data_IF_717371827787
#
_entry.id   IF_717371827787
#
_cell.length_a   1.000
_cell.length_b   1.000
_cell.length_c   1.000
_cell.angle_alpha   90.00
_cell.angle_beta   90.00
_cell.angle_gamma   90.00
#
_symmetry.space_group_name_H-M   'P 1'
#
loop_
_entity.id
_entity.type
_entity.pdbx_description
1 polymer ?
#
# COMPACT_ATOMS: atom_id res chain seq x y z
N UNK A 1 23.23 -15.33 -2.01
CA UNK A 1 22.16 -14.87 -0.89
C UNK A 1 22.14 -16.10 0.04
N UNK A 2 21.92 -15.44 1.46
CA UNK A 2 22.14 -15.98 3.02
C UNK A 2 20.78 -15.65 3.60
N UNK A 3 19.47 -16.57 3.28
CA UNK A 3 18.68 -16.34 4.29
C UNK A 3 18.80 -17.14 5.83
N UNK A 4 18.30 -15.84 6.57
CA UNK A 4 17.85 -17.00 8.15
C UNK A 4 16.09 -16.64 8.38
N UNK A 5 15.99 -17.51 8.91
CA UNK A 5 14.68 -17.82 8.93
C UNK A 5 14.24 -17.20 10.49
N UNK A 6 13.67 -16.04 10.74
CA UNK A 6 12.44 -15.85 11.67
C UNK A 6 11.37 -16.27 11.94
N UNK A 7 11.35 -16.68 13.55
CA UNK A 7 10.50 -17.12 14.07
C UNK A 7 9.10 -16.88 13.80
N UNK A 8 7.47 -17.13 12.91
CA UNK A 8 6.37 -15.87 12.88
C UNK A 8 6.03 -16.59 11.71
N UNK A 9 4.64 -16.40 11.81
CA UNK A 9 3.26 -16.99 10.78
C UNK A 9 2.33 -15.84 10.20
N UNK A 10 3.01 -15.23 9.19
CA UNK A 10 1.72 -14.12 8.44
C UNK A 10 1.48 -14.50 7.39
N UNK A 11 0.63 -13.77 6.90
CA UNK A 11 0.17 -14.07 5.28
C UNK A 11 0.37 -12.77 4.48
N UNK A 12 0.54 -11.47 5.51
CA UNK A 12 1.30 -10.32 4.43
C UNK A 12 2.47 -9.90 5.42
N UNK A 13 3.13 -9.11 4.27
CA UNK A 13 4.67 -9.01 5.15
C UNK A 13 4.97 -7.32 4.26
N UNK A 14 5.40 -6.13 4.86
CA UNK A 14 5.91 -5.35 3.90
C UNK A 14 7.08 -4.28 4.86
N UNK A 15 8.06 -3.96 4.45
CA UNK A 15 9.01 -3.19 4.76
C UNK A 15 9.29 -2.16 4.12
N UNK A 16 9.40 -0.96 4.51
CA UNK A 16 9.35 0.26 3.66
C UNK A 16 9.71 1.44 5.12
N UNK A 17 10.86 2.56 4.70
CA UNK A 17 10.98 3.50 5.51
C UNK A 17 12.21 2.90 6.85
N UNK A 18 12.43 2.04 6.51
CA UNK A 18 13.17 1.82 8.14
C UNK A 18 12.62 0.33 8.79
N UNK A 19 11.22 0.10 8.65
CA UNK A 19 10.30 -0.36 9.94
C UNK A 19 9.94 -1.84 9.02
N UNK A 20 9.90 -2.93 9.46
CA UNK A 20 8.75 -3.72 8.86
C UNK A 20 7.49 -4.50 9.51
N UNK A 21 6.30 -4.85 9.08
CA UNK A 21 5.12 -4.91 9.44
C UNK A 21 4.78 -5.74 8.68
N UNK A 22 3.47 -6.76 9.67
CA UNK A 22 2.82 -7.91 8.63
C UNK A 22 2.03 -7.87 10.01
N UNK A 23 0.59 -8.68 8.80
CA UNK A 23 -0.64 -9.49 9.57
C UNK A 23 -0.74 -10.99 9.39
N UNK A 24 -0.91 -11.20 10.32
CA UNK A 24 -1.59 -12.76 10.29
C UNK A 24 -2.79 -13.66 9.80
N UNK A 25 -2.88 -14.66 9.43
CA UNK A 25 -4.28 -14.95 9.34
C UNK A 25 -5.43 -14.64 10.19
N UNK A 26 -4.99 -14.56 11.20
CA UNK A 26 -6.30 -14.42 12.42
C UNK A 26 -6.45 -12.84 12.08
N UNK A 27 -6.04 -12.08 11.21
CA UNK A 27 -5.88 -10.51 10.92
C UNK A 27 -5.24 -9.93 12.28
N UNK A 28 -4.27 -10.62 13.48
CA UNK A 28 -3.24 -10.17 14.28
C UNK A 28 -1.97 -9.25 13.03
N UNK A 29 -2.05 -7.94 14.05
CA UNK A 29 -0.67 -7.15 13.51
C UNK A 29 0.52 -6.85 14.20
N UNK A 30 1.56 -7.20 13.15
CA UNK A 30 2.88 -7.14 13.84
C UNK A 30 4.09 -6.27 13.37
N UNK A 31 4.73 -5.76 14.43
CA UNK A 31 6.12 -5.44 13.99
C UNK A 31 7.21 -5.70 14.32
N UNK A 32 8.00 -5.72 13.42
CA UNK A 32 9.61 -6.32 13.60
C UNK A 32 9.94 -5.47 13.71
N UNK A 33 11.04 -6.09 15.71
CA UNK A 33 11.89 -5.15 16.56
C UNK A 33 13.22 -5.89 16.99
N UNK A 34 14.24 -5.60 17.10
CA UNK A 34 15.24 -6.23 17.30
C UNK A 34 15.37 -7.40 17.55
N UNK A 35 14.80 -8.00 16.28
CA UNK A 35 14.86 -9.44 16.02
C UNK A 35 14.35 -10.11 16.11
N UNK A 36 12.75 -9.57 16.96
CA UNK A 36 11.57 -10.48 17.06
C UNK A 36 10.51 -10.05 16.51
N UNK A 37 9.04 -10.04 16.34
CA UNK A 37 7.70 -10.06 16.19
C UNK A 37 7.35 -9.34 17.48
N UNK A 38 6.80 -7.94 17.86
CA UNK A 38 5.89 -7.66 18.37
C UNK A 38 4.42 -7.26 17.87
N UNK A 39 2.97 -7.62 18.70
CA UNK A 39 2.45 -7.43 18.80
C UNK A 39 1.64 -6.20 19.00
N UNK A 40 0.78 -5.63 17.96
CA UNK A 40 0.36 -4.50 18.30
C UNK A 40 -1.55 -4.70 18.03
N UNK A 41 -1.88 -3.55 18.80
CA UNK A 41 -3.61 -3.59 19.20
C UNK A 41 -4.18 -3.71 18.03
N UNK A 42 -5.25 -4.25 17.65
CA UNK A 42 -6.03 -4.23 16.85
C UNK A 42 -5.73 -5.32 15.76
N UNK A 43 -7.39 -5.10 14.45
CA UNK A 43 -7.12 -6.48 13.69
C UNK A 43 -7.12 -5.69 12.16
N UNK A 44 -5.97 -5.99 11.35
CA UNK A 44 -6.05 -5.82 10.16
C UNK A 44 -5.93 -7.08 9.05
N UNK A 45 -6.54 -6.64 7.90
CA UNK A 45 -6.58 -7.54 6.83
C UNK A 45 -5.10 -6.96 5.75
N UNK A 46 -4.97 -6.17 5.85
CA UNK A 46 -3.27 -5.32 4.99
C UNK A 46 -3.66 -4.55 6.05
N UNK A 47 -1.73 -4.58 5.90
CA UNK A 47 -0.65 -3.17 5.67
C UNK A 47 0.43 -2.90 5.33
N UNK A 48 0.36 -1.77 4.82
CA UNK A 48 1.72 -0.77 4.44
C UNK A 48 2.29 -0.11 5.24
N UNK A 49 3.76 0.23 4.82
CA UNK A 49 4.52 1.24 5.64
C UNK A 49 5.46 1.81 4.47
N UNK A 50 5.78 2.95 4.50
CA UNK A 50 6.50 3.97 3.58
C UNK A 50 6.71 5.54 4.31
N UNK A 51 7.08 6.38 3.49
CA UNK A 51 7.37 7.74 3.35
C UNK A 51 6.07 8.29 4.11
N UNK A 52 4.60 7.58 3.57
CA UNK A 52 3.09 8.81 3.96
C UNK A 52 2.87 7.47 5.10
N UNK A 53 3.92 6.76 5.99
CA UNK A 53 3.43 6.34 7.81
C UNK A 53 3.27 5.11 7.27
N UNK A 54 2.45 4.58 8.40
CA UNK A 54 2.10 2.97 8.04
C UNK A 54 0.22 3.49 8.01
N UNK A 55 -0.08 2.64 7.23
CA UNK A 55 -1.63 2.56 7.47
C UNK A 55 -2.17 1.18 7.16
N UNK A 56 -3.34 0.62 7.23
CA UNK A 56 -3.87 -0.58 7.73
C UNK A 56 -5.33 -0.64 6.93
N UNK A 57 -5.55 -1.95 6.77
CA UNK A 57 -7.27 -1.95 6.30
C UNK A 57 -7.50 -3.00 7.36
N UNK A 58 -8.86 -2.72 7.97
CA UNK A 58 -9.52 -3.95 8.57
C UNK A 58 -10.49 -4.91 7.19
N UNK A 59 -10.94 -6.45 7.93
CA UNK A 59 -11.66 -6.80 7.18
C UNK A 59 -13.08 -6.36 6.20
N UNK A 60 -13.20 -5.44 7.31
CA UNK A 60 -14.93 -4.93 6.73
C UNK A 60 -14.42 -3.24 5.71
N UNK A 61 -13.19 -3.28 5.35
CA UNK A 61 -12.77 -2.13 4.39
C UNK A 61 -12.32 -0.97 4.94
N UNK A 62 -11.84 -0.82 6.59
CA UNK A 62 -12.28 0.17 7.19
C UNK A 62 -10.58 0.62 6.71
N UNK A 63 -10.35 1.97 6.79
CA UNK A 63 -8.97 2.34 6.84
C UNK A 63 -8.65 3.11 7.88
N UNK A 64 -7.06 2.42 8.32
CA UNK A 64 -6.71 3.19 9.92
C UNK A 64 -5.12 4.12 9.04
N UNK A 65 -4.75 4.84 9.91
CA UNK A 65 -3.55 5.33 9.87
C UNK A 65 -2.75 5.27 11.52
N UNK A 66 -1.57 4.24 11.64
CA UNK A 66 -1.03 4.53 12.74
C UNK A 66 -0.40 5.56 13.69
N UNK A 67 -0.67 6.56 14.34
CA UNK A 67 -0.44 7.63 14.61
C UNK A 67 -0.35 7.78 15.90
N UNK A 68 1.03 8.10 16.85
CA UNK A 68 1.93 8.08 17.73
C UNK A 68 1.42 6.57 18.46
N UNK A 69 1.45 5.34 17.96
CA UNK A 69 0.93 4.04 17.96
C UNK A 69 -0.29 4.15 18.22
N UNK A 70 -1.09 4.64 17.92
CA UNK A 70 -2.27 4.51 18.20
C UNK A 70 -3.05 4.30 16.33
N UNK A 71 -4.02 3.32 16.36
CA UNK A 71 -4.68 3.23 15.03
C UNK A 71 -5.82 4.66 15.11
N UNK A 72 -5.52 5.29 14.03
CA UNK A 72 -6.69 6.22 14.01
C UNK A 72 -7.58 5.98 12.77
N UNK A 73 -8.89 5.69 12.99
CA UNK A 73 -9.75 5.63 11.90
C UNK A 73 -9.49 6.94 10.48
N UNK A 74 -9.76 6.34 9.40
CA UNK A 74 -9.68 7.53 8.38
C UNK A 74 -10.88 7.38 7.94
N UNK A 75 -11.94 8.01 7.45
CA UNK A 75 -12.70 8.15 6.21
C UNK A 75 -12.65 7.60 5.30
N UNK A 76 -13.82 6.59 4.62
CA UNK A 76 -13.74 5.85 3.53
C UNK A 76 -13.02 4.62 3.51
N UNK A 77 -13.85 3.34 2.79
CA UNK A 77 -13.41 2.32 2.44
C UNK A 77 -12.79 1.58 1.11
N UNK A 78 -11.60 1.08 1.73
CA UNK A 78 -10.57 0.37 0.63
C UNK A 78 -10.47 -1.09 0.61
N UNK A 79 -10.19 -1.86 -0.04
CA UNK A 79 -9.64 -3.14 0.61
C UNK A 79 -7.92 -3.39 0.03
N UNK A 80 -7.40 -2.27 -0.29
CA UNK A 80 -6.06 -2.35 0.14
C UNK A 80 -5.44 -0.55 -0.56
N UNK A 81 -4.62 -0.05 0.86
CA UNK A 81 -3.72 1.09 0.30
C UNK A 81 -1.89 -0.05 0.67
N UNK A 82 -1.59 1.23 -0.06
CA UNK A 82 -0.35 1.64 -0.03
C UNK A 82 0.03 2.87 -0.08
N UNK A 83 1.40 3.00 0.84
CA UNK A 83 2.24 4.09 1.73
C UNK A 83 3.24 4.11 1.18
N UNK A 84 3.89 3.48 -0.01
CA UNK A 84 5.12 3.73 0.08
C UNK A 84 5.75 4.98 -0.71
N UNK A 85 4.59 5.75 -1.29
CA UNK A 85 5.09 6.97 -2.04
C UNK A 85 4.81 7.92 -0.85
N UNK A 86 6.06 9.19 -1.23
CA UNK A 86 6.40 10.07 -0.52
C UNK A 86 5.62 11.29 -0.55
N UNK A 87 4.54 11.73 -1.22
CA UNK A 87 3.91 12.46 -1.33
C UNK A 87 2.54 12.16 -1.59
N UNK A 88 2.19 10.85 -1.31
CA UNK A 88 0.89 10.42 -1.30
C UNK A 88 0.47 9.20 -0.65
N UNK A 89 -0.80 8.77 -0.37
CA UNK A 89 -1.25 6.87 -0.02
C UNK A 89 -1.90 7.10 -1.34
N UNK A 90 -2.12 5.66 -2.14
CA UNK A 90 -3.27 5.56 -2.30
C UNK A 90 -3.82 4.09 -2.48
N UNK A 91 -4.91 3.77 -2.71
CA UNK A 91 -5.73 2.53 -2.71
C UNK A 91 -6.68 2.23 -3.56
N UNK A 92 -7.30 1.22 -3.54
CA UNK A 92 -8.34 0.42 -4.16
C UNK A 92 -9.49 0.08 -3.32
N UNK A 93 -11.05 0.81 -3.84
CA UNK A 93 -12.39 0.01 -3.08
C UNK A 93 -12.24 -1.29 -3.46
N UNK A 94 -13.58 -1.96 -2.85
CA UNK A 94 -14.07 -3.16 -3.16
C UNK A 94 -14.94 -2.76 -5.13
N UNK A 95 -14.82 -2.15 -5.63
CA UNK A 95 -15.36 -1.89 -6.73
C UNK A 95 -14.19 -1.32 -7.81
N UNK A 96 -13.25 -1.84 -7.07
CA UNK A 96 -11.72 -1.36 -8.00
C UNK A 96 -11.70 0.04 -8.21
N UNK A 97 -12.71 1.08 -7.85
CA UNK A 97 -12.53 2.55 -7.69
C UNK A 97 -11.08 2.51 -7.38
N UNK A 98 -10.32 3.65 -8.01
CA UNK A 98 -8.78 4.16 -7.58
C UNK A 98 -9.24 5.37 -6.71
N UNK A 99 -8.46 5.41 -5.72
CA UNK A 99 -8.47 6.46 -4.72
C UNK A 99 -6.77 6.77 -4.35
N UNK A 100 -6.66 8.52 -4.40
CA UNK A 100 -5.62 9.34 -3.47
C UNK A 100 -5.60 10.12 -2.42
N UNK A 101 -4.68 10.30 -1.62
CA UNK A 101 -5.04 10.74 -0.95
C UNK A 101 -3.52 11.69 -0.47
N UNK A 102 -3.47 12.90 0.11
CA UNK A 102 -1.58 13.66 -0.30
C UNK A 102 -1.44 13.42 0.88
N UNK A 103 -0.06 13.20 1.10
CA UNK A 103 0.90 12.84 2.97
C UNK A 103 0.38 13.90 4.08
N UNK A 104 0.32 15.37 3.39
CA UNK A 104 -0.59 16.27 4.31
C UNK A 104 -1.76 15.94 4.69
N UNK A 105 -2.10 15.48 3.91
CA UNK A 105 -3.95 15.00 4.11
C UNK A 105 -3.93 14.35 5.05
N UNK A 106 -4.23 14.50 6.02
CA UNK A 106 -4.54 13.30 7.28
C UNK A 106 -5.74 13.26 7.89
N UNK A 107 -5.92 12.24 8.77
CA UNK A 107 -7.36 11.98 9.36
C UNK A 107 -8.21 13.20 9.04
N UNK A 108 -9.27 13.50 8.37
CA UNK A 108 -10.56 14.21 8.16
C UNK A 108 -10.65 14.82 6.85
N UNK A 109 -9.95 14.34 6.20
CA UNK A 109 -9.97 14.65 4.95
C UNK A 109 -10.75 13.55 3.90
N UNK A 110 -11.07 14.45 2.48
CA UNK A 110 -11.93 13.11 1.70
C UNK A 110 -10.64 12.52 0.54
N UNK A 111 -10.97 11.10 0.26
CA UNK A 111 -10.04 10.75 -0.60
C UNK A 111 -10.54 11.21 -1.96
N UNK A 112 -9.35 11.59 -2.84
CA UNK A 112 -9.88 12.26 -4.18
C UNK A 112 -9.66 11.17 -5.08
N UNK A 113 -10.71 10.67 -6.13
CA UNK A 113 -10.68 9.29 -6.82
C UNK A 113 -10.03 9.66 -8.60
N UNK A 114 -9.68 8.80 -8.36
CA UNK A 114 -8.75 8.83 -10.01
C UNK A 114 -9.47 7.89 -10.89
N UNK A 115 -9.39 7.97 -11.97
CA UNK A 115 -10.17 7.89 -13.25
C UNK A 115 -9.00 6.06 -13.33
N UNK A 116 -9.82 4.87 -13.28
CA UNK A 116 -9.51 3.72 -13.60
C UNK A 116 -10.32 2.93 -12.91
N UNK A 117 -10.17 1.19 -13.05
CA UNK A 117 -10.51 0.19 -12.30
C UNK A 117 -9.03 -0.59 -12.30
N UNK A 118 -8.45 -0.62 -10.84
CA UNK A 118 -7.55 -1.68 -10.57
C UNK A 118 -7.75 -2.95 -9.34
N UNK A 119 -7.04 -3.52 -9.16
CA UNK A 119 -7.00 -4.54 -8.50
C UNK A 119 -6.14 -4.67 -7.29
N UNK A 120 -4.91 -4.08 -7.69
CA UNK A 120 -3.46 -3.52 -6.92
C UNK A 120 -3.31 -2.59 -6.99
N UNK A 121 -2.53 -2.25 -6.25
CA UNK A 121 -1.70 -0.75 -6.44
C UNK A 121 -0.40 -0.52 -5.35
N UNK A 122 1.01 -0.48 -6.34
CA UNK A 122 2.29 0.12 -5.39
C UNK A 122 2.51 1.16 -5.38
N UNK A 123 3.41 1.80 -4.59
CA UNK A 123 3.53 2.90 -4.89
C UNK A 123 4.91 3.34 -4.46
N UNK A 124 6.18 3.22 -5.67
CA UNK A 124 7.42 3.37 -5.26
C UNK A 124 8.27 4.94 -4.53
N UNK A 125 9.01 4.73 -4.05
CA UNK A 125 9.34 5.73 -2.93
C UNK A 125 10.08 7.07 -4.42
N UNK A 126 10.39 6.75 -5.49
CA UNK A 126 10.30 7.46 -6.29
C UNK A 126 9.09 8.20 -7.37
N UNK A 127 7.75 7.70 -6.76
CA UNK A 127 6.64 8.25 -6.90
C UNK A 127 6.27 7.61 -8.10
N UNK A 128 6.72 6.56 -8.45
CA UNK A 128 5.93 5.73 -9.71
C UNK A 128 5.00 4.93 -8.82
N UNK A 129 4.05 4.71 -9.64
CA UNK A 129 2.78 3.87 -9.31
C UNK A 129 2.83 2.43 -10.35
N UNK A 130 2.83 1.33 -9.58
CA UNK A 130 2.45 0.04 -10.37
C UNK A 130 1.61 -0.62 -9.64
N UNK A 131 0.58 -1.22 -10.75
CA UNK A 131 -0.55 -1.81 -10.78
C UNK A 131 -1.19 -2.74 -11.92
N UNK A 132 -1.84 -3.74 -11.00
CA UNK A 132 -2.37 -5.00 -11.89
C UNK A 132 -3.74 -4.48 -11.94
N UNK A 133 -4.44 -4.61 -13.19
CA UNK A 133 -5.57 -5.04 -13.26
C UNK A 133 -6.28 -6.38 -13.24
N UNK A 134 -7.98 -6.26 -13.34
CA UNK A 134 -8.51 -7.76 -13.96
C UNK A 134 -7.86 -8.87 -14.45
N UNK A 135 -7.22 -8.44 -15.46
CA UNK A 135 -6.28 -9.07 -16.67
C UNK A 135 -5.26 -9.49 -16.16
N UNK A 136 -4.44 -9.21 -14.81
CA UNK A 136 -3.46 -8.98 -14.72
C UNK A 136 -2.09 -8.46 -15.21
N UNK A 137 -2.45 -7.44 -15.94
CA UNK A 137 -1.61 -6.55 -17.04
C UNK A 137 -1.03 -5.47 -15.87
N UNK A 138 -0.24 -5.18 -16.07
CA UNK A 138 0.90 -4.45 -15.17
C UNK A 138 1.05 -2.88 -16.19
N UNK A 139 0.53 -1.38 -14.66
CA UNK A 139 0.75 -0.30 -15.74
C UNK A 139 1.54 0.72 -14.50
N UNK A 140 2.01 1.47 -15.66
CA UNK A 140 2.64 2.54 -14.42
C UNK A 140 1.43 3.90 -14.38
N UNK A 141 1.55 4.81 -13.62
CA UNK A 141 0.96 5.91 -14.09
C UNK A 141 2.00 7.00 -14.42
N UNK A 142 2.08 7.74 -15.38
CA UNK A 142 2.85 9.03 -15.90
C UNK A 142 2.12 10.39 -15.33
N UNK A 143 3.13 10.90 -15.14
CA UNK A 143 3.36 12.47 -14.89
C UNK A 143 2.51 12.36 -13.58
N UNK A 144 3.26 12.06 -12.46
CA UNK A 144 2.64 12.06 -11.14
C UNK A 144 3.63 13.19 -10.86
N UNK A 145 3.15 14.23 -9.69
CA UNK A 145 4.33 15.09 -9.10
C UNK A 145 3.64 15.28 -8.03
N UNK A 146 4.27 16.05 -6.98
CA UNK A 146 4.04 16.58 -5.89
C UNK A 146 2.49 17.47 -5.63
N UNK A 147 2.31 17.90 -7.46
CA UNK A 147 1.09 19.25 -7.39
C UNK A 147 0.19 18.40 -8.21
N UNK A 148 0.33 16.92 -8.30
CA UNK A 148 -0.87 16.80 -9.34
C UNK A 148 -0.46 15.25 -8.89
N UNK A 149 -1.41 14.58 -8.17
CA UNK A 149 -1.20 13.17 -7.72
C UNK A 149 -2.20 12.32 -8.21
N UNK A 150 -2.93 12.73 -9.08
CA UNK A 150 -3.69 11.90 -9.58
C UNK A 150 -2.91 11.81 -10.97
N UNK A 151 -1.87 11.97 -11.38
CA UNK A 151 -0.82 11.49 -12.42
C UNK A 151 -2.01 11.85 -13.91
N UNK A 152 -1.40 11.65 -14.62
CA UNK A 152 -1.97 12.31 -16.53
C UNK A 152 -3.12 11.02 -17.13
N UNK A 153 -2.12 9.92 -17.11
CA UNK A 153 -2.63 8.28 -18.09
C UNK A 153 -1.76 6.98 -17.61
N UNK A 154 -2.58 6.40 -17.47
CA UNK A 154 -1.83 4.79 -17.22
C UNK A 154 -1.02 4.31 -18.45
N UNK A 155 0.14 3.92 -18.32
CA UNK A 155 0.68 3.04 -19.60
C UNK A 155 0.73 1.73 -19.26
N UNK A 156 0.87 0.94 -20.00
CA UNK A 156 0.99 -0.24 -20.14
C UNK A 156 2.59 -0.60 -19.57
N UNK A 157 3.03 -1.57 -18.66
CA UNK A 157 4.14 -1.52 -18.92
C UNK A 157 4.04 -3.06 -19.24
N UNK A 158 4.74 -3.77 -20.33
CA UNK A 158 5.04 -4.56 -20.34
C UNK A 158 6.42 -5.09 -19.70
N UNK A 159 6.02 -6.41 -19.49
CA UNK A 159 7.46 -7.01 -18.68
C UNK A 159 8.31 -7.15 -19.33
N UNK A 160 9.46 -6.80 -18.98
CA UNK A 160 11.01 -6.74 -19.83
C UNK A 160 11.11 -8.22 -20.32
N UNK A 161 11.73 -8.33 -21.23
CA UNK A 161 11.26 -9.14 -22.44
C UNK A 161 11.58 -10.37 -21.76
N UNK A 162 11.04 -12.06 -22.35
CA UNK A 162 11.95 -12.71 -22.61
C UNK A 162 12.56 -12.63 -23.77
N UNK A 163 14.07 -12.28 -23.66
CA UNK A 163 14.85 -12.51 -24.97
C UNK A 163 14.09 -13.11 -25.95
N UNK A 164 14.09 -13.20 -27.49
CA UNK A 164 14.15 -14.10 -28.47
C UNK A 164 15.21 -14.12 -28.48
N UNK A 165 15.82 -15.00 -28.29
CA UNK A 165 17.40 -15.51 -28.94
C UNK A 165 17.14 -15.74 -30.22
N UNK A 166 17.58 -15.26 -30.91
CA UNK A 166 18.44 -15.31 -32.40
C UNK A 166 19.25 -16.06 -32.12
#
# INVERSE_FOLDING_TARGET
MQCREVSGRLRQIVAGAGQVFGVADNDNIYVFYRGSWMSLPGALKHVTVGPSGVWGITKNNDIYKLVAANWVQVPGLLKQVDAGGDQFVAGVNMHDDVFCLGRDDTVGRDWKKVSGKLVMIEVGTDGNVDRVNTGRDVFCRDGITAKRQEGIKWTHVSMCGKSKSM
#
